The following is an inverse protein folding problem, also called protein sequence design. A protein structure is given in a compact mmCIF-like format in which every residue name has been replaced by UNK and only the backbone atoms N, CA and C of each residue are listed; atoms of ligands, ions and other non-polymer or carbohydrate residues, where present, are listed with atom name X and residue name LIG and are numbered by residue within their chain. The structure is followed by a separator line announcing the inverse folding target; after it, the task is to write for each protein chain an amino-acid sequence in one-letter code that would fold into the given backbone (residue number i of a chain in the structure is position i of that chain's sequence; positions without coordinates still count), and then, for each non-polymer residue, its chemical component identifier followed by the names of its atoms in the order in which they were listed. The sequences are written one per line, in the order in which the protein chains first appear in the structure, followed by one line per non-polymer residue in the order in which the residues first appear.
data_IF_361765309303
#
_entry.id   IF_361765309303
#
_cell.length_a   1.000
_cell.length_b   1.000
_cell.length_c   1.000
_cell.angle_alpha   90.00
_cell.angle_beta   90.00
_cell.angle_gamma   90.00
#
_symmetry.space_group_name_H-M   'P 1'
#
loop_
_entity.id
_entity.type
_entity.pdbx_description
1 polymer ?
#
# COMPACT_ATOMS: atom_id res chain seq x y z
N UNK A 1 18.43 9.04 14.14
CA UNK A 1 17.25 8.04 14.96
C UNK A 1 16.19 8.33 14.34
N UNK A 2 15.76 9.51 13.76
CA UNK A 2 14.28 9.53 13.36
C UNK A 2 13.62 9.32 12.49
N UNK A 3 14.77 9.81 11.39
CA UNK A 3 14.26 8.74 9.66
C UNK A 3 14.07 7.25 9.50
N UNK A 4 14.92 6.23 10.96
CA UNK A 4 14.68 4.91 10.93
C UNK A 4 13.34 4.68 11.38
N UNK A 5 13.30 5.84 12.66
CA UNK A 5 11.75 5.78 13.34
C UNK A 5 10.52 5.90 12.48
N UNK A 6 10.89 6.74 11.12
CA UNK A 6 10.00 7.25 10.18
C UNK A 6 9.61 6.04 9.38
N UNK A 7 11.03 5.59 8.51
CA UNK A 7 11.08 4.59 7.81
C UNK A 7 10.61 3.24 7.74
N UNK A 8 10.74 2.77 9.43
CA UNK A 8 9.82 1.49 10.01
C UNK A 8 8.93 1.77 10.16
N UNK A 9 8.32 2.72 10.69
CA UNK A 9 6.90 3.14 10.69
C UNK A 9 5.66 2.55 9.65
N UNK A 10 5.81 3.48 8.60
CA UNK A 10 6.21 3.77 7.54
C UNK A 10 6.12 2.29 6.73
N UNK A 11 6.60 1.46 7.14
CA UNK A 11 6.61 0.20 6.25
C UNK A 11 5.62 -1.07 7.05
N UNK A 12 5.07 -0.62 8.53
CA UNK A 12 3.79 -1.17 8.94
C UNK A 12 2.57 -1.41 8.17
N UNK A 13 1.82 -2.43 8.30
CA UNK A 13 0.68 -2.56 8.03
C UNK A 13 -0.34 -1.58 7.85
N UNK A 14 -0.30 -0.94 9.30
CA UNK A 14 -1.62 -0.47 10.25
C UNK A 14 -1.34 1.43 9.99
N UNK A 15 0.14 1.63 9.92
CA UNK A 15 0.15 3.01 10.37
C UNK A 15 0.95 3.58 8.61
N UNK A 16 1.80 2.69 7.76
CA UNK A 16 1.88 3.30 6.67
C UNK A 16 2.77 4.58 6.36
N UNK A 17 2.47 5.44 5.27
CA UNK A 17 2.80 6.56 5.17
C UNK A 17 1.86 7.06 5.94
N UNK A 18 0.40 6.76 6.76
CA UNK A 18 -1.01 7.70 7.07
C UNK A 18 -0.02 8.47 8.35
N UNK A 19 0.76 7.45 9.13
CA UNK A 19 1.32 7.86 10.61
C UNK A 19 3.01 8.12 10.53
N UNK A 20 3.56 7.48 9.51
CA UNK A 20 4.91 7.84 9.62
C UNK A 20 5.58 9.25 9.41
N UNK A 21 4.49 9.82 8.00
CA UNK A 21 5.17 11.45 7.46
C UNK A 21 4.52 12.21 8.82
N UNK A 22 3.42 11.92 9.12
CA UNK A 22 3.07 13.11 10.73
C UNK A 22 4.07 13.26 11.92
N UNK A 23 4.33 11.84 12.07
CA UNK A 23 5.08 10.91 12.77
C UNK A 23 6.42 11.84 12.71
N UNK A 24 7.28 11.91 11.26
CA UNK A 24 8.37 12.05 10.72
C UNK A 24 8.46 14.07 11.06
N UNK A 25 7.02 14.49 10.62
CA UNK A 25 7.15 15.99 11.22
C UNK A 25 7.05 16.59 12.12
N UNK A 26 6.38 15.75 13.02
CA UNK A 26 6.56 16.02 14.25
C UNK A 26 7.69 15.71 15.51
N UNK A 27 8.78 15.22 14.86
CA UNK A 27 10.28 14.98 15.47
C UNK A 27 10.84 15.68 14.46
N UNK A 28 10.52 16.70 13.72
CA UNK A 28 11.30 17.75 13.41
C UNK A 28 12.49 17.67 12.37
N UNK A 29 11.51 16.94 11.24
CA UNK A 29 12.18 16.69 9.78
C UNK A 29 11.47 17.73 9.09
N UNK A 30 11.93 17.88 8.15
CA UNK A 30 11.07 19.01 7.25
C UNK A 30 9.81 17.97 6.36
N UNK A 31 8.84 18.57 5.89
CA UNK A 31 7.83 18.07 5.13
C UNK A 31 8.30 17.17 4.15
N UNK A 32 9.49 17.46 3.34
CA UNK A 32 9.76 16.92 2.52
C UNK A 32 10.56 16.09 2.49
N UNK A 33 11.46 15.71 3.74
CA UNK A 33 12.12 14.37 4.16
C UNK A 33 11.42 13.67 5.08
N UNK A 34 10.45 14.07 5.32
CA UNK A 34 9.53 13.27 6.17
C UNK A 34 8.61 12.41 5.06
N UNK A 35 7.91 12.80 4.10
CA UNK A 35 7.32 12.52 2.85
C UNK A 35 8.46 11.30 2.12
N UNK A 36 9.91 12.01 1.82
CA UNK A 36 10.40 10.95 1.16
C UNK A 36 11.09 9.94 1.85
N UNK A 37 11.12 10.10 3.40
CA UNK A 37 10.95 8.48 3.97
C UNK A 37 10.58 8.04 4.13
N UNK A 38 9.01 8.38 4.47
CA UNK A 38 7.79 7.86 4.59
C UNK A 38 7.81 6.95 3.27
N UNK A 39 7.93 7.33 2.24
CA UNK A 39 7.18 6.73 1.01
C UNK A 39 8.63 5.51 0.64
N UNK A 40 10.01 6.03 0.88
CA UNK A 40 10.81 4.81 0.99
C UNK A 40 10.86 4.04 1.95
N UNK A 41 9.73 3.83 2.84
CA UNK A 41 9.73 3.17 4.51
C UNK A 41 8.75 2.33 3.40
N UNK A 42 7.75 2.53 2.26
CA UNK A 42 6.34 2.29 1.73
C UNK A 42 6.77 1.26 0.89
N UNK A 43 7.64 1.43 -0.16
CA UNK A 43 8.55 0.66 -1.47
C UNK A 43 8.97 0.01 -1.23
N UNK A 44 10.07 0.02 -0.01
CA UNK A 44 10.77 -1.19 0.46
C UNK A 44 9.95 -2.34 0.96
N UNK A 45 8.76 -2.30 1.51
CA UNK A 45 8.00 -3.42 2.20
C UNK A 45 6.97 -3.82 0.81
N UNK A 46 6.77 -3.03 -0.04
CA UNK A 46 5.93 -3.23 -1.34
C UNK A 46 6.35 -4.56 -2.17
N UNK A 47 7.54 -4.28 -2.64
CA UNK A 47 7.86 -5.68 -2.99
C UNK A 47 8.26 -6.88 -2.80
N UNK A 48 9.31 -7.30 -1.20
CA UNK A 48 9.36 -8.30 -0.45
C UNK A 48 7.95 -9.07 -0.64
N UNK A 49 6.53 -8.35 -0.32
CA UNK A 49 5.40 -8.34 0.48
C UNK A 49 4.49 -8.99 -1.11
N UNK A 50 4.71 -8.39 -2.24
CA UNK A 50 4.13 -8.94 -3.67
C UNK A 50 4.75 -10.49 -3.77
N UNK A 51 6.42 -10.50 -3.77
CA UNK A 51 7.03 -11.59 -3.63
C UNK A 51 6.35 -12.77 -2.92
N UNK A 52 6.13 -12.51 -1.08
CA UNK A 52 6.14 -13.62 0.09
C UNK A 52 4.52 -13.84 -0.70
N UNK A 53 3.68 -13.25 -0.90
CA UNK A 53 1.86 -13.44 -1.23
C UNK A 53 1.94 -14.37 -2.08
N UNK A 54 2.77 -13.94 -3.66
CA UNK A 54 2.92 -15.20 -4.66
C UNK A 54 3.43 -16.73 -4.51
N UNK A 55 4.70 -17.00 -2.76
CA UNK A 55 4.43 -17.78 -2.57
C UNK A 55 3.73 -18.47 -1.60
N UNK A 56 3.45 -17.45 -0.40
CA UNK A 56 2.14 -18.09 0.10
C UNK A 56 0.77 -18.42 -0.15
N UNK A 57 0.21 -18.35 -1.68
CA UNK A 57 -0.55 -18.76 -2.45
C UNK A 57 -0.46 -20.06 -2.65
N UNK A 58 0.97 -20.48 -3.52
CA UNK A 58 1.65 -21.78 -3.50
C UNK A 58 1.30 -23.11 -2.17
N UNK A 59 1.60 -22.59 -1.17
CA UNK A 59 1.67 -23.16 -0.10
C UNK A 59 0.30 -23.45 0.32
N UNK A 60 -0.69 -22.42 0.05
CA UNK A 60 -1.66 -22.35 0.66
C UNK A 60 -2.90 -23.28 -0.48
N UNK A 61 -2.66 -23.16 -1.39
CA UNK A 61 -2.41 -24.27 -2.53
C UNK A 61 -2.82 -25.35 -2.22
N UNK A 62 -2.04 -26.10 -1.16
CA UNK A 62 -1.36 -27.29 -1.00
C UNK A 62 -2.71 -27.88 0.38
N UNK A 63 -2.79 -27.14 0.79
CA UNK A 63 -3.85 -27.75 2.53
C UNK A 63 -5.55 -26.90 1.27
N UNK A 64 -6.27 -28.31 1.68
CA UNK A 64 -7.62 -28.60 1.01
C UNK A 64 -8.26 -28.39 2.04
N UNK A 65 -8.42 -27.59 2.91
CA UNK A 65 -9.54 -26.43 3.81
C UNK A 65 -9.15 -25.08 2.85
N UNK A 66 -7.72 -24.59 3.43
CA UNK A 66 -7.74 -22.87 2.47
C UNK A 66 -7.69 -22.82 1.38
N UNK A 67 -7.88 -23.60 0.65
CA UNK A 67 -7.66 -23.56 -1.10
C UNK A 67 -9.22 -23.23 -1.54
N UNK A 68 -10.50 -24.08 -0.46
CA UNK A 68 -11.76 -23.61 -0.65
C UNK A 68 -12.15 -22.82 -0.20
N UNK A 69 -11.58 -22.10 0.32
CA UNK A 69 -11.67 -20.26 0.98
C UNK A 69 -11.15 -19.44 0.40
N UNK A 70 -9.68 -19.76 -0.47
CA UNK A 70 -8.59 -18.80 -1.54
C UNK A 70 -10.11 -19.09 -2.70
N UNK A 71 -10.20 -20.16 -3.25
CA UNK A 71 -10.70 -20.19 -4.64
C UNK A 71 -12.20 -19.55 -4.53
N UNK A 72 -13.03 -19.82 -3.35
CA UNK A 72 -14.33 -18.65 -3.38
C UNK A 72 -13.98 -17.63 -3.33
N UNK A 73 -12.75 -16.70 -3.21
CA UNK A 73 -12.37 -15.41 -3.09
C UNK A 73 -11.71 -15.03 -4.57
N UNK A 74 -11.23 -16.24 -4.99
CA UNK A 74 -10.98 -15.98 -6.58
C UNK A 74 -12.03 -16.56 -7.56
N UNK A 75 -12.95 -17.06 -6.96
CA UNK A 75 -14.19 -17.28 -8.66
C UNK A 75 -14.99 -15.78 -7.80
N UNK A 76 -15.09 -15.60 -6.56
CA UNK A 76 -15.43 -13.81 -6.93
C UNK A 76 -15.45 -12.82 -7.52
N UNK A 77 -13.40 -12.75 -7.26
CA UNK A 77 -12.79 -11.75 -8.06
C UNK A 77 -12.47 -12.22 -9.55
N UNK A 78 -12.98 -13.25 -10.20
CA UNK A 78 -13.25 -13.54 -11.50
C UNK A 78 -14.75 -13.39 -11.77
N UNK A 79 -15.82 -13.54 -11.46
CA UNK A 79 -16.87 -12.62 -12.01
C UNK A 79 -16.69 -10.85 -11.98
N UNK A 80 -15.77 -10.56 -11.64
CA UNK A 80 -15.92 -9.19 -11.84
C UNK A 80 -14.80 -8.88 -12.41
N UNK A 81 -13.77 -9.83 -12.91
CA UNK A 81 -12.48 -9.30 -13.97
C UNK A 81 -12.42 -8.88 -14.99
N UNK A 82 -13.63 -8.77 -15.79
CA UNK A 82 -13.81 -8.28 -17.30
C UNK A 82 -13.79 -6.55 -17.06
N UNK A 83 -13.98 -6.24 -15.75
CA UNK A 83 -14.81 -5.01 -15.30
C UNK A 83 -12.92 -4.32 -14.85
N UNK A 84 -12.34 -5.17 -14.38
CA UNK A 84 -11.15 -5.30 -13.14
C UNK A 84 -10.09 -5.32 -14.50
N UNK A 85 -10.06 -5.67 -15.73
CA UNK A 85 -9.40 -6.17 -16.74
C UNK A 85 -9.09 -4.53 -17.29
N UNK A 86 -10.38 -3.92 -17.37
CA UNK A 86 -10.33 -2.75 -17.58
C UNK A 86 -9.75 -1.78 -16.83
N UNK A 87 -10.61 -1.64 -15.92
CA UNK A 87 -10.36 -0.31 -15.03
C UNK A 87 -9.22 -0.93 -13.50
N UNK A 88 -9.20 -2.08 -13.32
CA UNK A 88 -8.47 -2.72 -12.19
C UNK A 88 -7.34 -1.92 -12.01
N UNK A 89 -6.37 -0.90 -13.26
CA UNK A 89 -5.16 -0.66 -12.33
C UNK A 89 -5.14 1.13 -12.31
N UNK A 90 -6.57 1.50 -12.31
CA UNK A 90 -7.24 2.63 -11.68
C UNK A 90 -7.40 2.72 -10.72
N UNK A 91 -8.39 1.64 -10.45
CA UNK A 91 -9.29 1.38 -9.36
C UNK A 91 -8.13 0.77 -8.31
N UNK A 92 -6.81 0.29 -8.67
CA UNK A 92 -5.92 -0.05 -7.17
C UNK A 92 -4.94 0.87 -7.18
N UNK A 93 -5.01 1.86 -7.92
CA UNK A 93 -4.47 3.46 -7.85
C UNK A 93 -4.95 4.31 -6.97
N UNK A 94 -6.49 4.60 -7.44
CA UNK A 94 -6.86 5.19 -6.39
C UNK A 94 -7.46 4.61 -5.21
N UNK A 95 -7.80 3.54 -4.98
CA UNK A 95 -7.81 2.53 -3.77
C UNK A 95 -5.97 3.62 -2.97
N UNK A 96 -5.11 3.01 -3.43
CA UNK A 96 -4.08 3.39 -2.15
C UNK A 96 -3.48 4.77 -2.11
N UNK A 97 -4.20 5.56 -3.33
CA UNK A 97 -3.62 6.81 -3.28
C UNK A 97 -4.46 8.00 -2.13
N UNK A 98 -6.31 7.54 -2.04
CA UNK A 98 -6.74 8.14 -1.27
C UNK A 98 -6.20 7.59 0.33
N UNK A 99 -5.69 8.36 1.27
CA UNK A 99 -5.67 7.93 2.71
C UNK A 99 -6.65 7.69 3.60
N UNK A 100 -7.08 6.42 3.42
CA UNK A 100 -8.09 6.14 3.99
C UNK A 100 -7.68 4.77 4.80
N UNK A 101 -7.75 4.27 6.20
CA UNK A 101 -7.00 3.47 7.36
C UNK A 101 -7.30 2.16 6.63
N UNK A 102 -7.73 1.58 5.21
CA UNK A 102 -7.81 0.25 5.28
C UNK A 102 -7.38 -0.16 3.58
N UNK A 103 -7.09 1.73 3.10
CA UNK A 103 -6.62 1.59 1.65
C UNK A 103 -4.87 1.57 1.64
N UNK A 104 -4.40 0.81 1.93
CA UNK A 104 -2.91 0.52 1.83
C UNK A 104 -2.01 0.31 0.85
N UNK A 105 -1.03 0.00 0.95
CA UNK A 105 0.18 -0.62 0.28
C UNK A 105 -0.11 -1.63 0.45
N UNK A 106 -0.18 -2.59 2.03
CA UNK A 106 -0.34 -3.72 2.44
C UNK A 106 -1.71 -4.56 1.58
N UNK A 107 -3.02 -3.82 1.76
CA UNK A 107 -4.12 -4.27 1.41
C UNK A 107 -4.07 -4.35 -0.29
N UNK A 108 -3.22 -3.30 -0.69
CA UNK A 108 -3.32 -3.32 -2.05
C UNK A 108 -2.49 -4.32 -2.80
N UNK A 109 -1.53 -4.75 -2.20
CA UNK A 109 -1.00 -5.81 -2.57
C UNK A 109 -1.66 -7.07 -2.46
N UNK A 110 -2.57 -7.06 -1.62
CA UNK A 110 -3.22 -8.27 -1.78
C UNK A 110 -4.35 -8.53 -2.68
N UNK A 111 -4.76 -7.39 -2.95
CA UNK A 111 -5.92 -6.79 -3.83
C UNK A 111 -5.11 -7.15 -5.23
N UNK A 112 -4.27 -6.86 -5.81
CA UNK A 112 -3.47 -7.05 -6.55
C UNK A 112 -3.15 -8.42 -6.79
N UNK A 113 -2.78 -9.26 -5.88
CA UNK A 113 -2.41 -10.63 -6.08
C UNK A 113 -4.00 -11.34 -6.33
N UNK A 114 -5.15 -11.11 -5.84
CA UNK A 114 -6.79 -11.75 -5.73
C UNK A 114 -7.04 -11.06 -7.38
N UNK A 115 -6.84 -10.34 -7.66
CA UNK A 115 -7.42 -9.66 -9.16
C UNK A 115 -6.11 -10.33 -10.03
N UNK A 116 -5.14 -10.82 -9.45
CA UNK A 116 -4.17 -11.62 -10.72
C UNK A 116 -3.48 -10.41 -11.24
N UNK A 117 -3.55 -9.50 -10.58
CA UNK A 117 -2.39 -8.06 -11.52
C UNK A 117 -0.86 -8.64 -11.76
N UNK A 118 -0.16 -8.20 -12.24
CA UNK A 118 1.12 -8.44 -12.59
C UNK A 118 1.58 -8.18 -11.91
N UNK A 119 2.35 -9.10 -11.13
CA UNK A 119 3.85 -8.08 -9.52
C UNK A 119 4.26 -6.98 -10.31
N UNK A 120 4.65 -6.78 -11.45
CA UNK A 120 5.33 -5.37 -11.75
C UNK A 120 4.51 -4.58 -12.13
N UNK A 121 3.75 -4.56 -12.47
CA UNK A 121 2.38 -3.80 -12.87
C UNK A 121 1.75 -3.28 -11.35
N UNK A 122 1.99 -3.86 -10.45
CA UNK A 122 0.73 -3.70 -9.39
C UNK A 122 2.21 -2.73 -8.73
N UNK A 123 3.15 -3.33 -8.37
CA UNK A 123 4.24 -2.61 -7.78
C UNK A 123 4.39 -1.09 -7.92
N UNK A 124 4.28 -0.68 -9.78
CA UNK A 124 4.33 0.92 -10.17
C UNK A 124 2.92 1.66 -9.63
N UNK A 125 2.03 0.60 -9.72
CA UNK A 125 0.79 1.30 -9.68
C UNK A 125 0.40 1.28 -8.26
N UNK A 126 1.01 0.65 -7.13
CA UNK A 126 0.83 0.72 -6.01
C UNK A 126 2.18 1.90 -5.24
N UNK A 127 3.29 2.17 -5.91
CA UNK A 127 4.41 2.88 -5.42
C UNK A 127 3.28 4.45 -5.95
N UNK A 128 3.12 4.60 -7.12
CA UNK A 128 2.36 5.85 -7.78
C UNK A 128 1.13 6.35 -6.44
N UNK A 129 0.36 5.42 -6.37
CA UNK A 129 -0.89 5.72 -5.45
C UNK A 129 0.11 5.80 -3.97
N UNK A 130 0.84 5.26 -3.56
CA UNK A 130 1.50 5.88 -2.01
C UNK A 130 2.17 7.15 -2.16
N UNK A 131 3.02 7.65 -3.58
CA UNK A 131 3.30 9.26 -3.23
C UNK A 131 2.02 9.56 -3.71
N UNK A 132 1.09 9.48 -4.02
CA UNK A 132 0.07 10.67 -4.53
C UNK A 132 -0.73 10.71 -2.59
N UNK A 133 -0.69 9.77 -2.04
CA UNK A 133 -1.48 9.60 -0.83
C UNK A 133 -0.42 10.41 0.26
N UNK A 134 0.92 10.36 0.08
CA UNK A 134 1.94 10.75 1.00
C UNK A 134 1.95 12.53 0.69
N UNK A 135 1.55 12.64 -0.62
CA UNK A 135 1.06 14.50 -0.80
C UNK A 135 -0.09 14.68 -0.11
N UNK A 136 -1.21 14.26 -0.26
CA UNK A 136 -3.24 14.37 0.50
C UNK A 136 -2.39 14.08 1.53
N UNK A 137 -1.78 13.63 2.55
CA UNK A 137 -1.67 13.29 3.84
C UNK A 137 -0.87 14.77 4.26
N UNK A 138 0.27 14.82 3.42
CA UNK A 138 1.50 16.14 3.59
C UNK A 138 0.22 17.45 3.56
N UNK A 139 -0.46 17.69 2.64
CA UNK A 139 -1.37 18.58 2.48
C UNK A 139 -2.60 18.65 3.91
N UNK A 140 -2.97 17.89 4.19
CA UNK A 140 -3.66 17.30 5.19
C UNK A 140 -3.28 17.93 6.58
N UNK A 141 -1.88 17.47 6.82
CA UNK A 141 -1.10 18.04 8.12
C UNK A 141 -0.97 19.40 8.20
N UNK A 142 -0.55 19.39 7.00
CA UNK A 142 0.29 21.47 6.81
C UNK A 142 -1.22 22.10 7.53
N UNK A 143 -2.41 22.03 6.75
CA UNK A 143 -3.74 22.50 6.50
C UNK A 143 -3.89 22.31 8.07
N UNK A 144 -3.90 21.31 8.77
CA UNK A 144 -4.54 21.18 10.14
C UNK A 144 -3.99 21.21 11.40
N UNK A 145 -2.02 21.68 11.09
CA UNK A 145 -1.07 22.36 12.48
C UNK A 145 -0.43 23.31 11.83
N UNK A 146 -0.88 24.42 10.28
CA UNK A 146 -0.19 24.72 10.56
C UNK A 146 1.21 25.53 10.04
N UNK A 147 1.26 24.48 10.48
CA UNK A 147 2.87 24.29 10.29
C UNK A 147 3.24 24.47 8.31
N UNK A 148 3.45 25.82 7.92
CA UNK A 148 3.87 26.40 7.03
C UNK A 148 5.31 26.94 7.11
N UNK A 149 6.23 25.63 7.36
CA UNK A 149 7.61 26.43 7.71
C UNK A 149 8.70 24.93 7.06
#
# INVERSE_FOLDING_TARGET
MNYLKVFVLSAMPIVEIRGGLPLGMYLGLSRWEALFVSVLGNIAIIFPLLWVLTRIEKVLAMNKYVRRVYDRMVRKAEGKRESFRRFGKYALFLFVAIPLPTTGAWTACVAARLFKIPDREAFVIITLGVIASGLLVMAKVVTITGLAM
#
